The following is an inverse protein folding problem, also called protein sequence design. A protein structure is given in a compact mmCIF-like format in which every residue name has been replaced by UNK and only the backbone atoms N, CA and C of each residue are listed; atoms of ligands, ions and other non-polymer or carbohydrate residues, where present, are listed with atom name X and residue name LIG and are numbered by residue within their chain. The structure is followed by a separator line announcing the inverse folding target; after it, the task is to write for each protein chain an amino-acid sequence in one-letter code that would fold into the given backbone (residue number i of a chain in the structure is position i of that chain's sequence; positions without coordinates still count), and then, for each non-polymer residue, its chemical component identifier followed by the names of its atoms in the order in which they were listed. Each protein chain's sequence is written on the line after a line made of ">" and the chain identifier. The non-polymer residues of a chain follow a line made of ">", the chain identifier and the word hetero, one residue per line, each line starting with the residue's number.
data_IF_904045617078
#
_entry.id   IF_904045617078
#
_cell.length_a   1.000
_cell.length_b   1.000
_cell.length_c   1.000
_cell.angle_alpha   90.00
_cell.angle_beta   90.00
_cell.angle_gamma   90.00
#
_symmetry.space_group_name_H-M   'P 1'
#
loop_
_entity.id
_entity.type
_entity.pdbx_description
1 polymer ?
#
# COMPACT_ATOMS: atom_id res chain seq x y z
N UNK A 1 -14.27 -2.48 5.89
CA UNK A 1 -13.82 -1.21 6.51
C UNK A 1 -14.27 -0.08 5.00
N UNK A 2 -14.78 0.71 6.37
CA UNK A 2 -15.04 1.76 5.07
C UNK A 2 -13.45 2.14 4.70
N UNK A 3 -14.02 2.78 3.02
CA UNK A 3 -12.60 3.36 3.10
C UNK A 3 -12.55 4.55 2.73
N UNK A 4 -11.51 5.33 3.37
CA UNK A 4 -11.53 6.59 4.52
C UNK A 4 -10.87 7.58 2.89
N UNK A 5 -11.41 8.55 2.49
CA UNK A 5 -11.20 9.69 1.44
C UNK A 5 -9.68 10.20 2.29
N UNK A 6 -9.47 9.97 2.97
CA UNK A 6 -8.11 10.50 3.95
C UNK A 6 -6.38 9.87 3.93
N UNK A 7 -5.84 10.34 2.63
CA UNK A 7 -4.58 9.84 2.35
C UNK A 7 -3.85 9.61 3.86
N UNK A 8 -3.48 10.44 4.90
CA UNK A 8 -2.66 9.79 6.23
C UNK A 8 -3.03 8.75 6.52
N UNK A 9 -4.87 8.76 6.73
CA UNK A 9 -5.35 7.40 7.05
C UNK A 9 -4.58 5.79 6.41
N UNK A 10 -4.49 6.35 4.89
CA UNK A 10 -3.76 5.60 4.48
C UNK A 10 -2.37 4.82 4.52
N UNK A 11 -1.37 6.43 4.69
CA UNK A 11 -0.29 6.29 4.87
C UNK A 11 -0.23 5.23 6.50
N UNK A 12 -0.53 5.41 7.21
CA UNK A 12 -0.91 5.11 8.45
C UNK A 12 -0.56 3.38 8.40
N UNK A 13 -1.46 3.16 7.42
CA UNK A 13 -2.30 1.54 7.24
C UNK A 13 -0.78 0.60 6.84
N UNK A 14 -0.43 1.58 5.77
CA UNK A 14 1.07 0.91 5.29
C UNK A 14 2.06 1.07 6.14
N UNK A 15 2.51 1.72 6.89
CA UNK A 15 3.27 1.97 7.81
C UNK A 15 3.06 0.68 8.64
N UNK A 16 1.89 0.05 9.07
CA UNK A 16 1.34 -0.73 10.03
C UNK A 16 1.90 -2.41 9.01
N UNK A 17 1.90 -2.29 7.85
CA UNK A 17 2.04 -3.43 6.93
C UNK A 17 3.50 -3.38 7.38
N UNK A 18 4.05 -2.46 6.92
CA UNK A 18 5.34 -1.94 6.79
C UNK A 18 6.47 -2.71 8.03
N UNK A 19 5.73 -1.97 9.57
CA UNK A 19 6.18 -2.77 10.87
C UNK A 19 6.26 -4.65 10.44
N UNK A 20 4.62 -4.98 10.26
CA UNK A 20 4.81 -6.39 10.34
C UNK A 20 5.84 -6.78 9.40
N UNK A 21 5.25 -6.84 8.18
CA UNK A 21 6.61 -7.04 7.02
C UNK A 21 8.63 -7.34 8.00
N UNK A 22 8.28 -6.31 8.70
CA UNK A 22 10.10 -5.95 9.42
C UNK A 22 9.87 -6.86 10.54
N UNK A 23 9.00 -7.17 11.41
CA UNK A 23 8.75 -7.69 12.51
C UNK A 23 8.89 -9.43 11.96
N UNK A 24 8.32 -10.02 11.03
CA UNK A 24 8.22 -10.69 10.46
C UNK A 24 9.06 -11.39 10.22
N UNK A 25 10.14 -10.51 9.27
CA UNK A 25 11.51 -10.74 8.38
C UNK A 25 12.87 -11.04 9.76
N UNK A 26 12.46 -10.27 11.02
CA UNK A 26 13.23 -10.05 11.69
C UNK A 26 13.25 -11.28 13.19
N UNK A 27 12.29 -12.11 13.12
CA UNK A 27 12.68 -13.57 13.75
C UNK A 27 13.19 -14.51 13.54
N UNK A 28 13.50 -15.03 14.59
CA UNK A 28 14.53 -16.31 14.68
C UNK A 28 14.25 -17.15 13.41
N UNK A 29 13.05 -17.74 13.21
CA UNK A 29 12.45 -18.26 11.97
C UNK A 29 11.91 -17.20 11.12
N UNK A 30 12.38 -16.38 10.17
CA UNK A 30 11.65 -15.44 9.19
C UNK A 30 9.98 -15.82 8.40
N UNK A 31 9.23 -15.33 9.06
CA UNK A 31 7.81 -15.73 8.02
C UNK A 31 7.23 -15.34 7.29
N UNK A 32 8.45 -16.34 6.04
CA UNK A 32 8.60 -14.95 4.33
C UNK A 32 7.60 -15.23 4.14
N UNK A 33 6.38 -16.12 3.92
CA UNK A 33 5.09 -15.49 2.70
C UNK A 33 4.44 -14.14 3.53
N UNK A 34 4.39 -14.24 5.16
CA UNK A 34 3.70 -13.25 5.16
C UNK A 34 4.40 -11.74 5.55
N UNK A 35 6.14 -11.97 5.31
CA UNK A 35 6.73 -10.75 4.75
C UNK A 35 6.30 -10.27 3.42
N UNK A 36 6.61 -10.89 2.45
CA UNK A 36 5.88 -10.88 0.90
C UNK A 36 4.84 -10.03 0.71
N UNK A 37 3.36 -10.72 1.69
CA UNK A 37 1.84 -10.58 1.83
C UNK A 37 1.79 -8.90 2.51
N UNK A 38 2.92 -8.79 3.44
CA UNK A 38 3.01 -7.25 4.18
C UNK A 38 3.52 -6.31 3.28
N UNK A 39 4.30 -6.50 2.76
CA UNK A 39 5.40 -5.78 1.68
C UNK A 39 4.62 -6.00 0.46
N UNK A 40 4.33 -6.18 -0.10
CA UNK A 40 2.77 -6.02 -1.05
C UNK A 40 1.50 -5.04 -0.56
N UNK A 41 0.93 -5.20 0.32
CA UNK A 41 0.28 -4.84 0.76
C UNK A 41 0.43 -3.21 1.31
N UNK A 42 1.96 -3.08 2.02
CA UNK A 42 2.36 -1.59 2.24
C UNK A 42 2.68 -0.45 0.69
N UNK A 43 2.84 -0.93 0.15
CA UNK A 43 3.19 -0.74 -1.42
C UNK A 43 1.67 -0.28 -2.05
N UNK A 44 0.38 -1.12 -1.90
CA UNK A 44 -0.42 -0.79 -2.53
C UNK A 44 -1.30 0.47 -1.63
N UNK A 45 -1.39 0.54 -0.20
CA UNK A 45 -1.99 1.66 0.76
C UNK A 45 -0.81 2.40 -0.17
N UNK A 46 0.14 2.54 0.36
CA UNK A 46 0.79 4.04 -0.31
C UNK A 46 0.37 4.69 -1.86
N UNK A 47 0.49 3.43 -2.56
CA UNK A 47 -0.20 3.82 -4.03
C UNK A 47 -1.76 4.56 -3.57
N UNK A 48 -2.41 3.83 -2.82
CA UNK A 48 -4.13 4.81 -2.81
C UNK A 48 -3.98 6.05 -2.20
N UNK A 49 -3.21 5.84 -1.13
CA UNK A 49 -2.52 7.44 -0.66
C UNK A 49 -2.21 8.45 -1.09
N UNK A 50 -1.29 8.07 -2.37
CA UNK A 50 -0.77 9.22 -3.30
C UNK A 50 -2.01 9.45 -4.40
N UNK A 51 -3.01 8.32 -5.05
CA UNK A 51 -4.10 8.58 -5.77
C UNK A 51 -5.11 9.83 -5.07
N UNK A 52 -5.53 9.05 -3.70
CA UNK A 52 -6.13 10.40 -2.72
C UNK A 52 -5.82 11.57 -2.81
N UNK A 53 -4.80 11.96 -2.62
CA UNK A 53 -3.61 13.02 -2.87
C UNK A 53 -4.16 14.25 -3.94
N UNK A 54 -4.17 13.11 -5.15
CA UNK A 54 -4.21 14.14 -6.19
C UNK A 54 -5.94 13.93 -6.56
N UNK A 55 -6.66 13.42 -5.92
CA UNK A 55 -8.35 13.64 -5.77
C UNK A 55 -8.57 12.38 -6.53
N UNK A 56 -7.45 11.45 -7.03
CA UNK A 56 -7.90 10.31 -8.08
C UNK A 56 -8.75 9.35 -7.67
N UNK A 57 -9.81 8.87 -8.17
CA UNK A 57 -10.53 7.63 -8.15
C UNK A 57 -10.00 6.50 -8.71
N UNK A 58 -9.81 5.27 -8.01
CA UNK A 58 -9.30 4.24 -8.10
C UNK A 58 -10.47 3.17 -7.53
N UNK A 59 -10.53 1.62 -8.42
CA UNK A 59 -11.47 0.76 -8.10
C UNK A 59 -10.93 0.41 -7.00
N UNK A 60 -11.91 -0.85 -6.21
CA UNK A 60 -11.68 -1.10 -4.91
C UNK A 60 -10.85 -2.45 -6.09
N UNK A 61 -9.19 -2.31 -5.77
CA UNK A 61 -8.47 -3.59 -6.27
C UNK A 61 -7.42 -4.16 -5.37
N UNK A 62 -6.63 -5.12 -5.37
CA UNK A 62 -5.44 -5.34 -5.18
C UNK A 62 -4.40 -5.66 -6.15
N UNK A 63 -4.56 -5.23 -7.26
CA UNK A 63 -3.46 -5.05 -8.51
C UNK A 63 -3.06 -3.67 -8.82
N UNK A 64 -1.21 -4.36 -7.74
CA UNK A 64 -0.78 -2.87 -8.17
C UNK A 64 -0.29 -2.42 -9.62
N UNK A 65 -0.20 -3.82 -10.79
CA UNK A 65 0.61 -2.83 -11.76
C UNK A 65 -1.06 -2.17 -12.55
N UNK A 66 -2.35 -1.92 -12.23
CA UNK A 66 -3.64 -1.15 -12.37
C UNK A 66 -3.10 0.05 -11.27
N UNK A 67 -2.60 -0.04 -9.89
CA UNK A 67 -2.35 0.96 -9.15
C UNK A 67 -1.57 1.91 -9.78
N UNK A 68 -0.32 1.68 -10.23
CA UNK A 68 0.76 2.18 -10.78
C UNK A 68 0.26 2.91 -12.47
N UNK A 69 -0.22 1.96 -12.69
CA UNK A 69 -1.21 2.40 -14.29
C UNK A 69 -1.43 3.89 -13.91
N UNK A 70 -3.06 3.87 -12.92
CA UNK A 70 -3.22 5.43 -12.29
C UNK A 70 -2.01 6.09 -11.80
N UNK A 71 -1.88 6.02 -10.83
CA UNK A 71 -0.79 6.54 -10.49
C UNK A 71 -0.41 7.40 -11.40
N UNK A 72 0.21 6.70 -12.49
CA UNK A 72 1.21 7.74 -13.76
C UNK A 72 0.15 8.58 -14.58
N UNK A 73 -1.05 8.47 -14.59
CA UNK A 73 -2.12 9.07 -15.07
C UNK A 73 -2.33 10.25 -14.45
N UNK A 74 -2.02 10.30 -13.32
CA UNK A 74 -1.85 11.56 -12.57
C UNK A 74 -1.15 12.58 -12.18
N UNK A 75 0.33 11.84 -13.09
CA UNK A 75 1.56 12.88 -12.72
C UNK A 75 2.35 11.95 -11.33
N UNK A 76 2.13 10.78 -11.08
CA UNK A 76 2.87 10.40 -10.03
C UNK A 76 3.80 8.61 -10.64
N UNK A 77 5.32 8.94 -10.94
CA UNK A 77 6.27 7.95 -11.34
C UNK A 77 6.83 7.35 -10.57
N UNK A 78 6.61 5.94 -10.07
CA UNK A 78 6.92 4.95 -9.50
C UNK A 78 8.41 4.18 -9.84
#
# INVERSE_FOLDING_TARGET
>A
MSETNDPQAWVKKAEEDFALAKTALHRKNPLLTGVCFHAQQCVEKYMKALLISKNAIFPKTHDLLMLNNLCSRVGIFL
#
